data_IF_097453915627
#
_entry.id   IF_097453915627
#
_cell.length_a   1.000
_cell.length_b   1.000
_cell.length_c   1.000
_cell.angle_alpha   90.00
_cell.angle_beta   90.00
_cell.angle_gamma   90.00
#
_symmetry.space_group_name_H-M   'P 1'
#
loop_
_entity.id
_entity.type
_entity.pdbx_description
1 polymer ?
#
# COMPACT_ATOMS: atom_id res chain seq x y z
N UNK A 1 18.81 47.02 -2.90
CA UNK A 1 18.77 45.82 -3.61
C UNK A 1 17.93 45.14 -2.75
N UNK A 2 16.32 44.95 -3.22
CA UNK A 2 15.50 43.65 -3.00
C UNK A 2 15.52 42.86 -3.42
N UNK A 3 16.11 41.95 -2.80
CA UNK A 3 16.50 40.08 -3.38
C UNK A 3 15.49 39.67 -2.31
N UNK A 4 14.05 38.76 -4.03
CA UNK A 4 13.43 38.49 -3.52
C UNK A 4 14.03 37.34 -4.41
N UNK A 5 13.26 36.01 -3.08
CA UNK A 5 12.69 35.00 -3.73
C UNK A 5 13.72 33.89 -4.06
N UNK A 6 13.96 32.81 -3.43
CA UNK A 6 13.11 30.84 -4.26
C UNK A 6 13.50 30.34 -2.71
N UNK A 7 12.06 30.09 -1.95
CA UNK A 7 11.80 28.99 -1.05
C UNK A 7 11.98 27.85 -2.59
N UNK A 8 12.40 26.49 -2.32
CA UNK A 8 12.26 26.05 -3.95
C UNK A 8 10.74 25.03 -3.28
N UNK A 9 10.00 25.40 -4.36
CA UNK A 9 8.80 24.68 -4.47
C UNK A 9 9.29 23.43 -5.67
N UNK A 10 9.19 22.38 -4.68
CA UNK A 10 8.14 21.25 -5.53
C UNK A 10 8.26 20.03 -4.52
N UNK A 11 6.78 19.87 -4.16
CA UNK A 11 6.43 18.36 -3.71
C UNK A 11 6.80 17.28 -4.74
N UNK A 12 7.35 16.35 -3.74
CA UNK A 12 6.68 14.56 -4.67
C UNK A 12 6.95 14.84 -5.86
N UNK A 13 7.94 14.72 -6.59
CA UNK A 13 8.08 13.65 -7.95
C UNK A 13 7.22 12.45 -8.17
N UNK A 14 5.68 12.25 -7.71
CA UNK A 14 5.73 11.06 -8.09
C UNK A 14 5.45 10.64 -9.40
N UNK A 15 6.54 9.79 -9.52
CA UNK A 15 7.05 8.91 -10.93
C UNK A 15 7.89 8.06 -10.86
N UNK A 16 8.74 7.44 -9.77
CA UNK A 16 8.71 6.05 -9.44
C UNK A 16 8.07 5.04 -9.10
N UNK A 17 7.24 4.41 -9.98
CA UNK A 17 6.41 3.42 -9.66
C UNK A 17 7.04 2.24 -8.73
N UNK A 18 8.37 2.16 -9.36
CA UNK A 18 9.31 1.12 -8.47
C UNK A 18 9.82 1.57 -7.04
N UNK A 19 9.41 2.68 -6.39
CA UNK A 19 9.74 3.53 -5.18
C UNK A 19 8.75 2.71 -3.94
N UNK A 20 8.80 2.29 -3.23
CA UNK A 20 8.47 2.18 -1.68
C UNK A 20 8.33 3.16 -1.02
N UNK A 21 7.02 4.29 -0.94
CA UNK A 21 6.98 4.54 -0.03
C UNK A 21 7.31 4.47 1.66
N UNK A 22 7.63 5.73 2.45
CA UNK A 22 8.12 5.59 3.21
C UNK A 22 7.18 4.00 4.64
N UNK A 23 7.26 3.48 5.47
CA UNK A 23 6.31 2.46 5.65
C UNK A 23 6.24 3.40 6.99
N UNK A 24 4.55 3.25 7.34
CA UNK A 24 4.01 3.80 8.50
C UNK A 24 4.64 3.32 9.92
N UNK A 25 5.13 4.05 10.91
CA UNK A 25 5.31 3.29 12.11
C UNK A 25 4.40 2.35 12.84
N UNK A 26 3.00 2.87 12.27
CA UNK A 26 2.12 2.04 13.04
C UNK A 26 0.91 2.00 11.78
N UNK A 27 -0.31 1.38 11.82
CA UNK A 27 -0.71 0.61 10.60
C UNK A 27 -2.22 0.56 11.54
N UNK A 28 -2.74 1.95 10.23
CA UNK A 28 -4.27 1.96 11.51
C UNK A 28 -5.66 0.58 10.97
N UNK A 29 -6.64 1.11 11.51
CA UNK A 29 -7.60 -0.70 11.21
C UNK A 29 -8.14 -0.75 9.94
N UNK A 30 -8.11 0.38 8.82
CA UNK A 30 -8.27 0.91 7.50
C UNK A 30 -6.70 1.20 6.85
N UNK A 31 -6.50 0.55 5.65
CA UNK A 31 -5.16 0.28 4.96
C UNK A 31 -5.70 0.56 3.51
N UNK A 32 -4.68 1.64 3.11
CA UNK A 32 -4.67 2.01 1.48
C UNK A 32 -4.66 0.54 0.93
N UNK A 33 -4.10 0.84 -0.55
CA UNK A 33 -3.38 -1.06 -1.38
C UNK A 33 -2.28 -0.79 -0.98
N UNK A 34 -0.92 0.48 -0.97
CA UNK A 34 0.20 0.48 -0.80
C UNK A 34 0.45 -0.28 0.80
N UNK A 35 -0.13 0.54 1.71
CA UNK A 35 -0.10 0.41 3.28
C UNK A 35 -0.76 -1.41 3.16
N UNK A 36 -1.67 -1.59 2.80
CA UNK A 36 -2.08 -3.40 2.60
C UNK A 36 -0.55 -3.81 2.52
N UNK A 37 -0.35 -3.85 1.32
CA UNK A 37 1.00 -4.38 0.50
C UNK A 37 2.20 -4.27 1.61
N UNK A 38 2.39 -3.20 2.20
CA UNK A 38 3.50 -2.90 3.28
C UNK A 38 3.04 -3.71 4.32
N UNK A 39 2.08 -4.27 4.60
CA UNK A 39 1.43 -4.67 6.31
C UNK A 39 1.56 -6.35 6.24
N UNK A 40 1.67 -6.64 4.59
CA UNK A 40 1.72 -8.28 4.56
C UNK A 40 3.13 -8.44 3.60
N UNK A 41 4.12 -7.25 3.76
CA UNK A 41 5.71 -7.69 3.89
C UNK A 41 5.97 -7.52 2.74
N UNK A 42 5.27 -7.43 1.30
CA UNK A 42 5.24 -7.52 0.27
C UNK A 42 6.62 -6.70 -0.32
N UNK A 43 6.58 -5.48 0.24
CA UNK A 43 8.01 -4.56 0.33
C UNK A 43 9.16 -5.06 0.91
N UNK A 44 9.05 -5.59 1.44
CA UNK A 44 10.34 -6.58 1.70
C UNK A 44 11.03 -7.67 0.47
N UNK A 45 10.33 -8.33 0.22
CA UNK A 45 10.26 -9.35 -1.44
C UNK A 45 11.14 -8.57 -2.08
N UNK A 46 12.27 -8.59 -3.10
CA UNK A 46 12.97 -8.33 -4.24
C UNK A 46 12.15 -8.31 -5.09
N UNK A 47 10.97 -9.53 -5.49
CA UNK A 47 10.00 -9.52 -6.60
C UNK A 47 8.91 -8.52 -6.59
N UNK A 48 9.00 -7.88 -5.58
CA UNK A 48 7.79 -6.61 -5.70
C UNK A 48 7.94 -5.42 -5.67
N UNK A 49 7.33 -4.75 -7.45
CA UNK A 49 7.39 -2.93 -6.92
C UNK A 49 5.85 -3.21 -5.90
N UNK A 50 5.83 -1.45 -6.07
CA UNK A 50 4.06 -1.16 -5.83
C UNK A 50 3.36 -1.38 -6.45
N UNK A 51 3.56 -1.32 -7.60
CA UNK A 51 2.24 -1.38 -8.66
C UNK A 51 1.98 -3.01 -8.68
N UNK A 52 2.79 -3.81 -8.51
CA UNK A 52 2.86 -5.77 -8.63
C UNK A 52 2.45 -6.04 -7.74
N UNK A 53 2.51 -5.28 -6.89
CA UNK A 53 1.89 -5.83 -5.36
C UNK A 53 0.12 -5.43 -5.43
N UNK A 54 0.04 -4.09 -5.93
CA UNK A 54 -1.53 -4.03 -5.78
C UNK A 54 -2.19 -4.93 -6.96
N UNK A 55 -1.24 -5.23 -7.57
CA UNK A 55 -2.00 -6.38 -8.79
C UNK A 55 -1.91 -7.44 -8.36
N UNK A 56 -0.84 -8.42 -7.14
CA UNK A 56 -1.06 -9.30 -6.43
C UNK A 56 -2.97 -9.21 -5.43
N UNK A 57 -2.48 -7.66 -4.75
CA UNK A 57 -3.77 -7.58 -4.29
C UNK A 57 -5.12 -8.07 -4.76
N UNK A 58 -5.14 -7.42 -6.03
CA UNK A 58 -6.53 -7.90 -6.78
C UNK A 58 -6.41 -8.89 -7.15
N UNK A 59 -5.19 -9.67 -7.69
CA UNK A 59 -5.28 -11.31 -7.63
C UNK A 59 -5.92 -11.86 -6.46
N UNK A 60 -5.82 -11.61 -5.57
CA UNK A 60 -6.49 -12.35 -4.25
C UNK A 60 -7.67 -11.92 -3.87
N UNK A 61 -8.16 -10.51 -4.21
CA UNK A 61 -9.40 -10.53 -3.98
C UNK A 61 -10.43 -10.77 -5.41
N UNK A 62 -10.15 -10.96 -6.38
CA UNK A 62 -10.80 -11.47 -7.36
C UNK A 62 -10.47 -12.96 -7.48
N UNK A 63 -9.87 -13.72 -7.07
CA UNK A 63 -10.04 -15.17 -6.40
C UNK A 63 -10.55 -15.29 -4.75
N UNK A 64 -11.30 -14.01 -4.14
CA UNK A 64 -11.89 -14.22 -2.94
C UNK A 64 -10.88 -15.17 -1.51
N UNK A 65 -10.31 -14.49 -1.98
CA UNK A 65 -9.56 -14.99 -0.77
C UNK A 65 -8.98 -13.64 -0.09
N UNK A 66 -8.76 -12.57 -0.35
CA UNK A 66 -8.84 -11.35 0.23
C UNK A 66 -10.09 -10.43 0.10
N UNK A 67 -10.69 -10.09 1.17
CA UNK A 67 -11.92 -9.00 1.15
C UNK A 67 -11.28 -7.27 1.07
N UNK A 68 -11.67 -6.63 0.53
CA UNK A 68 -11.94 -4.90 0.76
C UNK A 68 -12.76 -4.60 0.15
N UNK A 69 -13.57 -3.38 1.01
CA UNK A 69 -14.21 -2.55 1.10
C UNK A 69 -14.23 -1.07 -0.08
N UNK A 70 -15.39 -1.03 -0.87
CA UNK A 70 -14.94 0.37 -1.64
C UNK A 70 -15.80 1.30 -0.93
N UNK A 71 -14.58 2.30 -0.60
CA UNK A 71 -15.41 3.62 -0.07
C UNK A 71 -14.68 4.94 -0.54
N UNK A 72 -15.54 5.92 -0.71
CA UNK A 72 -14.81 7.17 -1.13
C UNK A 72 -14.42 7.14 -2.27
N UNK A 73 -14.44 6.18 -3.40
CA UNK A 73 -14.17 5.70 -4.90
C UNK A 73 -12.89 5.50 -4.86
N UNK A 74 -12.15 4.71 -3.63
CA UNK A 74 -10.88 3.84 -3.30
C UNK A 74 -11.32 2.81 -2.96
N UNK A 75 -10.36 1.78 -2.34
CA UNK A 75 -10.17 0.08 -2.17
C UNK A 75 -9.70 0.32 -0.76
N UNK A 76 -10.05 0.05 0.20
CA UNK A 76 -9.89 0.04 1.55
C UNK A 76 -9.56 -1.90 1.89
N UNK A 77 -8.39 -2.05 2.52
CA UNK A 77 -8.70 -3.38 3.48
C UNK A 77 -8.52 -2.79 4.88
N UNK A 78 -9.28 -4.01 5.89
CA UNK A 78 -9.29 -3.55 6.97
C UNK A 78 -8.56 -4.66 7.31
N UNK A 79 -7.43 -4.35 8.47
CA UNK A 79 -6.44 -4.77 9.20
C UNK A 79 -6.72 -6.09 9.91
N UNK A 80 -7.68 -6.15 10.08
CA UNK A 80 -8.66 -7.49 10.80
C UNK A 80 -8.68 -8.25 9.24
N UNK A 81 -8.72 -8.18 8.62
CA UNK A 81 -9.28 -9.15 7.24
C UNK A 81 -7.85 -9.58 6.68
N UNK A 82 -6.84 -8.61 6.49
CA UNK A 82 -5.60 -8.86 6.09
C UNK A 82 -4.92 -10.08 7.82
N UNK A 83 -5.29 -9.70 8.87
CA UNK A 83 -4.72 -10.60 9.85
C UNK A 83 -5.29 -12.14 9.93
N UNK A 84 -6.67 -12.46 9.22
CA UNK A 84 -7.23 -13.46 8.76
C UNK A 84 -6.42 -13.78 7.31
N UNK A 85 -6.69 -13.46 6.77
CA UNK A 85 -5.93 -13.65 4.99
C UNK A 85 -4.51 -14.65 6.11
N UNK A 86 -3.50 -13.59 7.02
CA UNK A 86 -2.62 -14.93 6.97
C UNK A 86 -2.88 -15.86 7.84
N UNK A 87 -3.15 -15.83 8.51
CA UNK A 87 -4.22 -17.10 9.86
C UNK A 87 -3.98 -18.43 8.31
N UNK A 88 -5.42 -17.91 8.03
CA UNK A 88 -5.72 -19.10 6.61
C UNK A 88 -4.29 -19.49 5.57
N UNK A 89 -3.56 -18.34 5.65
CA UNK A 89 -2.45 -18.88 4.67
C UNK A 89 -1.05 -20.26 5.63
N UNK A 90 -1.04 -19.96 6.82
CA UNK A 90 -0.46 -20.36 7.81
C UNK A 90 -1.23 -21.85 8.16
N UNK A 91 -2.10 -21.84 7.87
CA UNK A 91 -3.39 -23.52 8.41
C UNK A 91 -3.24 -24.15 6.94
N UNK A 92 -2.50 -23.79 5.96
CA UNK A 92 -2.32 -24.93 5.06
C UNK A 92 -0.94 -25.43 5.01
#
# INVERSE_FOLDING_TARGET
>A
MQSETRLPESLSNSSDLRVWPARPAAFGELLTPIEAAQYLRLDEIDAHTPASAVRTLNYWRDKRQLKATKFARRVWYRRAELDRFMELKTEQ
#
